data_IF_707896567579
#
_entry.id   IF_707896567579
#
_cell.length_a   1.000
_cell.length_b   1.000
_cell.length_c   1.000
_cell.angle_alpha   90.00
_cell.angle_beta   90.00
_cell.angle_gamma   90.00
#
_symmetry.space_group_name_H-M   'P 1'
#
loop_
_entity.id
_entity.type
_entity.pdbx_description
1 polymer ?
#
# COMPACT_ATOMS: atom_id res chain seq x y z
N UNK A 1 -14.40 -12.53 31.81
CA UNK A 1 -14.22 -11.30 30.66
C UNK A 1 -14.01 -10.68 30.77
N UNK A 2 -13.50 -9.48 30.15
CA UNK A 2 -13.87 -7.94 30.41
C UNK A 2 -15.20 -7.73 29.91
N UNK A 3 -15.94 -6.45 30.10
CA UNK A 3 -16.71 -5.71 29.36
C UNK A 3 -16.43 -5.17 28.17
N UNK A 4 -15.39 -5.24 27.95
CA UNK A 4 -14.78 -4.62 26.68
C UNK A 4 -14.97 -6.17 25.90
N UNK A 5 -13.78 -7.19 26.38
CA UNK A 5 -13.81 -8.10 25.58
C UNK A 5 -15.09 -8.73 24.89
N UNK A 6 -16.21 -9.04 25.74
CA UNK A 6 -17.24 -9.51 25.33
C UNK A 6 -18.31 -8.54 24.47
N UNK A 7 -18.22 -7.28 24.58
CA UNK A 7 -18.66 -5.81 23.96
C UNK A 7 -18.05 -6.34 22.07
N UNK A 8 -16.32 -6.68 21.90
CA UNK A 8 -15.65 -6.93 20.96
C UNK A 8 -16.30 -8.16 20.28
N UNK A 9 -15.83 -9.18 20.98
CA UNK A 9 -16.74 -11.02 20.82
C UNK A 9 -17.77 -10.40 20.16
N UNK A 10 -18.90 -9.70 20.61
CA UNK A 10 -20.45 -9.61 19.85
C UNK A 10 -20.37 -8.42 18.60
N UNK A 11 -19.28 -7.56 18.45
CA UNK A 11 -19.30 -6.98 17.17
C UNK A 11 -18.40 -7.97 16.16
N UNK A 12 -17.56 -8.83 16.11
CA UNK A 12 -17.41 -9.79 15.19
C UNK A 12 -18.48 -10.69 15.12
N UNK A 13 -19.20 -11.45 15.89
CA UNK A 13 -20.16 -12.16 15.65
C UNK A 13 -21.44 -11.48 15.04
N UNK A 14 -21.61 -10.35 14.99
CA UNK A 14 -22.23 -9.48 13.91
C UNK A 14 -22.13 -9.22 12.90
N UNK A 15 -20.81 -9.61 12.48
CA UNK A 15 -20.49 -9.71 11.45
C UNK A 15 -20.67 -10.52 10.31
N UNK A 16 -21.67 -9.80 8.92
CA UNK A 16 -22.64 -11.12 8.19
C UNK A 16 -21.99 -11.59 6.96
N UNK A 17 -21.41 -12.95 7.31
CA UNK A 17 -20.88 -13.27 6.22
C UNK A 17 -21.12 -13.09 4.50
N UNK A 18 -22.50 -13.07 4.68
CA UNK A 18 -23.02 -12.74 2.75
C UNK A 18 -23.02 -11.50 2.66
N UNK A 19 -23.11 -10.48 3.74
CA UNK A 19 -22.90 -8.71 3.40
C UNK A 19 -21.04 -8.75 2.84
N UNK A 20 -20.41 -9.80 3.50
CA UNK A 20 -18.67 -9.11 3.16
C UNK A 20 -18.63 -10.08 1.96
N UNK A 21 -19.49 -11.24 1.66
CA UNK A 21 -19.39 -11.84 0.12
C UNK A 21 -20.17 -10.62 -0.84
N UNK A 22 -20.99 -10.32 -0.61
CA UNK A 22 -21.47 -9.57 -1.53
C UNK A 22 -20.84 -8.19 -2.10
N UNK A 23 -20.37 -7.73 -1.00
CA UNK A 23 -19.22 -6.33 -0.85
C UNK A 23 -17.80 -6.44 -1.59
N UNK A 24 -16.98 -7.47 -1.42
CA UNK A 24 -16.13 -7.95 -2.12
C UNK A 24 -16.57 -8.37 -3.59
N UNK A 25 -17.50 -9.01 -3.63
CA UNK A 25 -17.68 -9.42 -5.12
C UNK A 25 -18.15 -8.15 -6.01
N UNK A 26 -19.27 -7.05 -5.69
CA UNK A 26 -19.90 -6.14 -6.20
C UNK A 26 -17.97 -5.23 -6.14
N UNK A 27 -17.23 -4.69 -5.80
CA UNK A 27 -16.08 -4.19 -5.64
C UNK A 27 -15.44 -5.06 -6.83
N UNK A 28 -15.00 -6.09 -7.00
CA UNK A 28 -14.24 -6.76 -8.05
C UNK A 28 -14.89 -6.64 -10.02
N UNK A 29 -16.32 -6.56 -9.53
CA UNK A 29 -17.08 -6.34 -10.91
C UNK A 29 -17.00 -4.79 -11.22
N UNK A 30 -16.71 -4.04 -10.62
CA UNK A 30 -16.32 -2.56 -10.96
C UNK A 30 -14.76 -2.36 -11.32
N UNK A 31 -14.64 -2.39 -13.00
CA UNK A 31 -13.58 -2.01 -13.16
C UNK A 31 -12.43 -0.57 -12.43
N UNK A 32 -11.76 -0.31 -11.75
CA UNK A 32 -11.26 0.79 -11.39
C UNK A 32 -9.37 0.66 -11.72
N UNK A 33 -9.46 0.90 -12.74
CA UNK A 33 -7.64 1.04 -13.37
C UNK A 33 -7.92 2.04 -14.09
N UNK A 34 -6.50 2.84 -13.41
CA UNK A 34 -5.91 4.75 -13.88
C UNK A 34 -5.88 4.32 -15.31
N UNK A 35 -6.15 4.93 -15.91
CA UNK A 35 -5.51 4.82 -17.30
C UNK A 35 -6.09 5.97 -18.10
N UNK A 36 -4.92 7.19 -17.98
CA UNK A 36 -5.05 8.70 -18.50
C UNK A 36 -5.52 8.39 -20.05
N UNK A 37 -5.51 7.81 -20.81
CA UNK A 37 -5.13 7.64 -22.39
C UNK A 37 -6.96 7.03 -22.38
N UNK A 38 -7.27 6.18 -22.00
CA UNK A 38 -8.41 5.67 -21.78
C UNK A 38 -9.74 6.36 -21.00
N UNK A 39 -9.17 7.69 -20.51
CA UNK A 39 -10.03 8.47 -19.74
C UNK A 39 -10.65 7.46 -18.15
N UNK A 40 -9.97 6.03 -17.72
CA UNK A 40 -10.38 5.27 -17.00
C UNK A 40 -10.02 5.81 -15.60
N UNK A 41 -10.69 5.54 -14.56
CA UNK A 41 -10.55 6.51 -13.29
C UNK A 41 -11.45 5.37 -12.36
N UNK A 42 -10.81 5.05 -10.54
CA UNK A 42 -11.06 4.61 -9.85
C UNK A 42 -12.90 5.24 -9.58
N UNK A 43 -13.14 6.46 -9.93
CA UNK A 43 -14.42 6.83 -9.37
C UNK A 43 -15.81 5.71 -9.49
N UNK A 44 -15.75 5.02 -10.63
CA UNK A 44 -17.03 3.85 -10.51
C UNK A 44 -16.54 3.13 -9.23
N UNK A 45 -15.73 2.71 -8.52
CA UNK A 45 -16.00 2.33 -7.56
C UNK A 45 -15.71 2.93 -5.91
N UNK A 46 -15.23 4.00 -5.94
CA UNK A 46 -16.01 5.27 -5.08
C UNK A 46 -17.18 5.34 -5.02
N UNK A 47 -17.99 5.26 -6.34
CA UNK A 47 -19.26 5.41 -6.27
C UNK A 47 -19.71 4.41 -5.45
N UNK A 48 -19.17 3.10 -6.21
CA UNK A 48 -20.29 1.79 -5.86
C UNK A 48 -20.22 1.51 -3.76
N UNK A 49 -18.80 2.11 -2.91
CA UNK A 49 -18.42 2.33 -1.54
C UNK A 49 -19.54 3.32 -1.21
N UNK A 50 -19.77 4.55 -1.87
CA UNK A 50 -20.73 5.35 -1.54
C UNK A 50 -22.08 5.40 -1.41
N UNK A 51 -22.25 4.49 -2.34
CA UNK A 51 -23.98 3.75 -2.40
C UNK A 51 -24.31 2.82 -1.45
N UNK A 52 -23.17 1.66 -1.47
CA UNK A 52 -23.00 0.98 -0.33
C UNK A 52 -23.09 1.40 1.41
N UNK A 53 -22.70 2.48 1.58
CA UNK A 53 -22.39 3.00 2.62
C UNK A 53 -23.61 3.53 2.69
N UNK A 54 -24.36 4.42 2.12
CA UNK A 54 -25.34 5.08 1.95
C UNK A 54 -26.76 4.03 2.36
N UNK A 55 -26.79 3.03 1.62
CA UNK A 55 -27.77 2.09 1.65
C UNK A 55 -27.89 1.07 3.36
N UNK A 56 -26.92 1.32 3.75
CA UNK A 56 -26.69 0.77 5.14
C UNK A 56 -26.78 1.79 6.44
N UNK A 57 -27.00 3.32 5.86
CA UNK A 57 -27.40 4.18 6.84
C UNK A 57 -26.16 4.92 7.12
N UNK A 58 -25.20 4.96 6.48
CA UNK A 58 -24.02 6.22 6.71
C UNK A 58 -24.49 7.17 5.83
N UNK A 59 -23.66 8.57 5.84
CA UNK A 59 -23.38 9.73 5.31
C UNK A 59 -21.84 9.90 5.22
N UNK A 60 -21.34 9.41 3.83
CA UNK A 60 -20.18 9.14 3.53
C UNK A 60 -19.81 10.38 2.77
N UNK A 61 -18.82 11.15 3.23
CA UNK A 61 -18.01 12.16 1.55
C UNK A 61 -17.25 12.23 0.95
N UNK A 62 -17.57 12.54 0.04
CA UNK A 62 -16.51 12.21 -1.08
C UNK A 62 -15.52 13.71 -1.12
N UNK A 63 -14.35 13.54 -1.82
CA UNK A 63 -13.27 14.18 -1.68
C UNK A 63 -12.62 14.03 -3.19
N UNK A 64 -12.52 14.96 -4.08
CA UNK A 64 -11.45 14.86 -5.01
C UNK A 64 -10.30 14.54 -4.55
N UNK A 65 -9.29 13.91 -4.72
CA UNK A 65 -7.57 13.67 -4.34
C UNK A 65 -7.16 14.52 -5.57
N UNK A 66 -7.71 14.07 -6.93
CA UNK A 66 -7.35 15.07 -8.56
C UNK A 66 -8.71 14.46 -9.23
N UNK A 67 -8.89 15.18 -10.25
CA UNK A 67 -10.12 15.48 -11.04
C UNK A 67 -10.43 13.49 -11.47
N UNK A 68 -11.59 13.39 -10.74
CA UNK A 68 -11.99 11.99 -11.37
C UNK A 68 -11.37 11.06 -10.01
N UNK A 69 -10.68 11.06 -9.10
CA UNK A 69 -10.00 10.09 -8.32
C UNK A 69 -10.69 10.87 -7.17
N UNK A 70 -11.53 10.50 -6.75
CA UNK A 70 -12.04 10.89 -5.67
C UNK A 70 -11.87 9.96 -4.39
N UNK A 71 -11.61 10.28 -2.98
CA UNK A 71 -11.58 9.49 -1.88
C UNK A 71 -12.95 9.22 -1.26
N UNK A 72 -13.33 8.27 -0.58
CA UNK A 72 -14.66 8.67 -0.28
C UNK A 72 -13.82 8.45 1.70
N UNK A 73 -14.63 9.36 2.45
CA UNK A 73 -14.40 9.39 3.78
C UNK A 73 -15.83 8.96 4.91
N UNK A 74 -15.98 8.18 5.70
CA UNK A 74 -16.88 7.99 6.23
C UNK A 74 -16.33 8.01 7.96
N UNK A 75 -17.24 8.24 8.80
CA UNK A 75 -17.25 8.49 10.27
C UNK A 75 -18.49 7.65 10.69
N UNK A 76 -18.17 6.82 11.32
CA UNK A 76 -18.78 6.35 12.44
C UNK A 76 -18.91 6.84 13.80
N UNK A 77 -19.19 7.45 14.53
CA UNK A 77 -19.24 8.57 15.50
C UNK A 77 -20.50 7.74 16.76
N UNK A 78 -20.03 6.91 17.92
CA UNK A 78 -21.03 6.49 18.93
C UNK A 78 -21.95 7.85 19.51
N UNK A 79 -22.84 7.34 19.80
CA UNK A 79 -23.81 8.56 20.60
C UNK A 79 -22.84 9.18 21.91
N UNK A 80 -22.13 8.25 22.23
CA UNK A 80 -21.60 8.86 23.71
C UNK A 80 -19.88 9.52 22.68
N UNK A 81 -19.30 9.90 21.60
CA UNK A 81 -18.30 10.02 21.54
C UNK A 81 -18.36 11.75 21.97
N UNK A 82 -16.65 11.84 22.39
CA UNK A 82 -16.25 13.29 22.34
C UNK A 82 -14.79 13.28 21.78
N UNK A 83 -15.25 13.89 20.41
CA UNK A 83 -13.33 14.28 19.97
C UNK A 83 -12.20 14.44 21.05
N UNK A 84 -12.91 15.19 22.52
CA UNK A 84 -11.77 15.66 23.14
C UNK A 84 -10.84 14.89 24.23
N UNK A 85 -11.68 13.63 24.25
CA UNK A 85 -11.87 12.71 25.36
C UNK A 85 -11.61 11.28 24.78
N UNK A 86 -12.53 10.83 23.87
CA UNK A 86 -12.31 9.52 22.84
C UNK A 86 -11.70 9.46 21.34
N UNK A 87 -11.17 8.25 21.84
CA UNK A 87 -10.38 7.83 20.28
C UNK A 87 -10.57 7.65 19.10
N UNK A 88 -10.28 8.24 17.72
CA UNK A 88 -10.48 8.10 16.52
C UNK A 88 -9.38 6.75 16.09
N UNK A 89 -10.38 5.88 15.52
CA UNK A 89 -9.78 4.55 14.82
C UNK A 89 -9.73 4.72 13.10
N UNK A 90 -9.05 4.61 12.40
CA UNK A 90 -8.99 4.61 10.87
C UNK A 90 -8.67 3.20 10.46
N UNK A 91 -9.62 2.27 9.80
CA UNK A 91 -9.96 1.79 8.67
C UNK A 91 -9.67 2.33 7.31
N UNK A 92 -8.04 1.82 7.49
CA UNK A 92 -7.78 2.46 5.80
C UNK A 92 -8.10 1.28 4.26
N UNK A 93 -7.72 1.84 3.30
CA UNK A 93 -7.86 1.41 1.49
C UNK A 93 -8.20 2.19 0.39
N UNK A 94 -7.68 1.28 -0.57
CA UNK A 94 -7.79 2.31 -1.42
C UNK A 94 -8.84 1.24 -2.61
N UNK A 95 -9.48 1.83 -3.61
CA UNK A 95 -10.37 1.83 -4.63
C UNK A 95 -9.61 1.19 -5.72
N UNK A 96 -8.22 2.04 -6.66
CA UNK A 96 -8.24 1.53 -7.63
C UNK A 96 -6.94 0.11 -7.62
N UNK A 97 -6.78 -0.34 -8.31
CA UNK A 97 -5.91 -1.50 -9.06
C UNK A 97 -5.00 -1.75 -10.24
N UNK A 98 -4.02 -2.13 -10.01
CA UNK A 98 -2.95 -2.23 -11.51
C UNK A 98 -4.08 -2.82 -12.76
N UNK A 99 -3.36 -2.69 -13.91
CA UNK A 99 -3.72 -2.87 -15.01
C UNK A 99 -4.12 -4.14 -15.30
N UNK A 100 -5.22 -4.79 -15.78
CA UNK A 100 -5.32 -6.72 -15.54
C UNK A 100 -4.56 -6.81 -16.91
N UNK A 101 -3.46 -6.20 -17.41
CA UNK A 101 -2.72 -6.41 -18.87
C UNK A 101 -3.66 -7.39 -19.96
N UNK A 102 -3.12 -8.69 -20.11
CA UNK A 102 -4.00 -9.16 -21.40
C UNK A 102 -4.83 -9.63 -21.10
N UNK A 103 -6.26 -9.08 -21.07
CA UNK A 103 -7.26 -10.36 -20.65
C UNK A 103 -7.72 -11.76 -20.97
N UNK A 104 -6.82 -11.93 -22.15
CA UNK A 104 -6.82 -12.97 -22.82
C UNK A 104 -6.37 -14.36 -22.07
N UNK A 105 -4.89 -14.47 -21.08
CA UNK A 105 -4.46 -15.39 -20.14
C UNK A 105 -5.59 -15.37 -18.87
N UNK A 106 -6.43 -14.76 -18.33
CA UNK A 106 -7.06 -15.25 -17.38
C UNK A 106 -7.94 -16.02 -17.59
N UNK A 107 -8.29 -17.21 -16.68
CA UNK A 107 -8.47 -18.58 -16.44
C UNK A 107 -10.23 -17.96 -16.57
N UNK A 108 -10.64 -16.48 -15.94
CA UNK A 108 -11.80 -16.12 -15.88
C UNK A 108 -11.60 -14.31 -16.10
N UNK A 109 -12.55 -13.89 -16.87
CA UNK A 109 -12.46 -12.69 -16.84
C UNK A 109 -11.99 -11.67 -15.52
N UNK A 110 -11.37 -11.09 -16.02
CA UNK A 110 -10.73 -10.10 -14.50
C UNK A 110 -11.57 -9.44 -14.01
N UNK A 111 -12.66 -9.08 -14.60
CA UNK A 111 -14.17 -8.11 -13.33
C UNK A 111 -15.33 -9.05 -13.38
N UNK A 112 -15.11 -10.07 -13.72
CA UNK A 112 -16.25 -11.04 -13.71
C UNK A 112 -16.59 -10.89 -11.92
N UNK A 113 -15.58 -11.14 -11.06
CA UNK A 113 -16.07 -11.47 -10.06
C UNK A 113 -16.91 -12.72 -9.65
N UNK A 114 -16.51 -13.74 -10.29
CA UNK A 114 -16.59 -15.05 -9.89
C UNK A 114 -15.95 -15.99 -8.57
N UNK A 115 -17.06 -16.41 -7.80
CA UNK A 115 -16.91 -16.78 -6.42
C UNK A 115 -16.78 -18.47 -7.28
N UNK A 116 -15.90 -19.27 -6.85
CA UNK A 116 -16.12 -20.85 -6.53
C UNK A 116 -16.65 -21.43 -5.51
N UNK A 117 -17.73 -21.80 -5.28
CA UNK A 117 -17.53 -22.11 -3.95
C UNK A 117 -17.26 -23.24 -3.15
N UNK A 118 -16.89 -22.97 -1.44
CA UNK A 118 -16.41 -23.94 -1.13
C UNK A 118 -16.71 -25.36 -0.89
N UNK A 119 -16.16 -25.94 -0.11
CA UNK A 119 -16.74 -27.76 0.00
C UNK A 119 -18.09 -27.68 0.66
N UNK A 120 -18.55 -27.15 1.21
CA UNK A 120 -19.87 -26.93 1.97
C UNK A 120 -21.06 -26.76 0.52
N UNK A 121 -20.44 -25.85 -0.26
CA UNK A 121 -21.80 -25.06 -1.32
C UNK A 121 -22.04 -23.76 -1.26
N UNK A 122 -21.06 -23.24 -0.09
CA UNK A 122 -21.47 -21.84 0.42
C UNK A 122 -20.84 -21.09 -0.64
N UNK A 123 -20.74 -19.85 -0.98
CA UNK A 123 -20.05 -18.68 -1.06
C UNK A 123 -19.51 -18.32 -0.44
N UNK A 124 -19.79 -18.04 1.09
CA UNK A 124 -18.87 -17.47 2.26
C UNK A 124 -17.08 -18.57 2.42
N UNK A 125 -17.40 -19.40 1.71
CA UNK A 125 -16.15 -20.43 1.89
C UNK A 125 -15.69 -20.49 1.26
N UNK A 126 -16.07 -19.85 0.06
CA UNK A 126 -15.52 -20.01 -1.28
C UNK A 126 -14.53 -19.08 -1.68
N UNK A 127 -13.86 -19.34 -3.07
CA UNK A 127 -12.97 -18.33 -3.68
C UNK A 127 -13.81 -17.41 -4.20
N UNK A 128 -12.98 -16.14 -4.44
CA UNK A 128 -13.45 -15.00 -5.17
C UNK A 128 -12.49 -14.70 -6.03
N UNK A 129 -12.85 -14.45 -7.52
CA UNK A 129 -11.93 -14.51 -8.79
C UNK A 129 -11.53 -13.22 -9.00
N UNK A 130 -10.68 -12.17 -9.62
CA UNK A 130 -10.40 -11.42 -10.12
C UNK A 130 -9.48 -9.99 -10.07
N UNK A 131 -9.31 -9.64 -10.85
CA UNK A 131 -8.30 -8.28 -10.42
C UNK A 131 -8.81 -7.15 -8.88
N UNK A 132 -7.95 -6.74 -8.20
CA UNK A 132 -8.04 -6.22 -6.54
C UNK A 132 -9.10 -7.26 -6.08
N UNK A 133 -8.78 -8.47 -6.41
CA UNK A 133 -10.02 -9.54 -5.13
C UNK A 133 -8.80 -9.28 -4.09
N UNK A 134 -7.92 -9.75 -4.10
CA UNK A 134 -6.97 -9.48 -3.04
C UNK A 134 -6.37 -8.33 -2.54
N UNK A 135 -6.10 -7.45 -3.62
CA UNK A 135 -5.45 -6.31 -3.74
C UNK A 135 -6.36 -5.22 -3.80
N UNK A 136 -6.69 -4.39 -3.11
CA UNK A 136 -7.51 -4.41 -2.16
C UNK A 136 -8.77 -4.65 -1.49
N UNK A 137 -9.89 -4.93 -2.35
CA UNK A 137 -11.11 -4.75 -2.48
C UNK A 137 -11.50 -5.41 -1.22
N UNK A 138 -11.20 -6.86 -0.94
CA UNK A 138 -11.39 -7.69 -0.16
C UNK A 138 -11.14 -6.76 1.26
N UNK A 139 -9.83 -5.98 1.72
CA UNK A 139 -10.22 -5.59 2.65
C UNK A 139 -11.09 -4.20 3.27
N UNK A 140 -11.12 -3.66 1.86
CA UNK A 140 -12.35 -2.69 1.61
C UNK A 140 -13.66 -3.01 2.34
N UNK A 141 -14.01 -3.86 1.45
CA UNK A 141 -15.32 -4.81 1.82
C UNK A 141 -15.42 -5.28 3.68
N UNK A 142 -14.18 -5.70 3.90
CA UNK A 142 -13.82 -6.15 5.31
C UNK A 142 -14.31 -4.98 6.00
N UNK A 143 -13.39 -4.15 5.98
CA UNK A 143 -13.92 -3.15 6.75
C UNK A 143 -15.28 -1.87 6.70
N UNK A 144 -15.74 -2.40 5.48
CA UNK A 144 -17.13 -1.88 5.70
C UNK A 144 -17.98 -2.49 6.38
N UNK A 145 -18.43 -3.99 6.28
CA UNK A 145 -18.61 -4.83 7.02
C UNK A 145 -18.33 -4.64 8.24
N UNK A 146 -17.29 -4.29 8.97
CA UNK A 146 -17.14 -4.24 10.52
C UNK A 146 -17.46 -3.30 11.00
N UNK A 147 -17.45 -1.87 9.90
CA UNK A 147 -18.15 -0.80 10.96
C UNK A 147 -19.55 -1.11 10.90
N UNK A 148 -20.47 -1.52 9.81
CA UNK A 148 -21.81 -2.26 10.09
C UNK A 148 -22.14 -2.39 11.34
N UNK A 149 -20.77 -3.79 11.67
CA UNK A 149 -21.08 -4.76 12.43
C UNK A 149 -21.08 -3.49 14.30
N UNK A 150 -20.32 -3.25 14.12
CA UNK A 150 -20.04 -2.50 15.41
C UNK A 150 -20.94 -1.18 15.69
N UNK A 151 -21.39 -0.52 14.40
CA UNK A 151 -22.94 0.46 14.58
C UNK A 151 -23.93 -0.30 15.29
N UNK A 152 -23.95 -1.49 14.91
CA UNK A 152 -25.22 -2.05 15.21
C UNK A 152 -24.93 -2.64 16.28
N UNK A 153 -24.03 -3.25 17.08
CA UNK A 153 -23.93 -3.60 18.84
C UNK A 153 -23.91 -3.02 19.67
N UNK A 154 -22.88 -1.89 19.21
CA UNK A 154 -22.45 -0.97 20.27
C UNK A 154 -22.93 1.01 19.25
N UNK A 155 -23.64 1.05 19.39
CA UNK A 155 -24.57 2.28 19.34
C UNK A 155 -24.04 3.57 19.59
N UNK A 156 -23.89 3.69 21.35
CA UNK A 156 -23.21 4.36 22.49
C UNK A 156 -21.67 4.33 22.11
N UNK A 157 -21.04 3.76 21.94
CA UNK A 157 -19.26 3.53 21.54
C UNK A 157 -18.87 4.77 21.85
N UNK A 158 -17.85 5.24 22.99
CA UNK A 158 -17.06 6.39 23.19
C UNK A 158 -16.41 6.47 22.26
N UNK A 159 -16.22 6.19 21.03
CA UNK A 159 -15.11 6.46 19.98
C UNK A 159 -16.13 6.61 18.87
N UNK A 160 -15.02 7.20 17.86
CA UNK A 160 -15.28 6.87 16.50
C UNK A 160 -14.21 5.98 15.18
N UNK A 161 -15.02 5.54 14.55
CA UNK A 161 -13.64 4.59 13.56
C UNK A 161 -14.70 5.39 12.28
N UNK A 162 -13.17 5.60 11.44
CA UNK A 162 -13.47 6.84 10.35
C UNK A 162 -12.86 5.68 9.33
N UNK A 163 -13.96 5.29 8.00
CA UNK A 163 -13.34 4.54 6.92
C UNK A 163 -12.84 6.11 6.11
N UNK A 164 -11.06 5.40 5.29
CA UNK A 164 -10.51 6.63 4.61
C UNK A 164 -10.09 5.47 3.52
N UNK A 165 -11.25 5.15 2.48
CA UNK A 165 -11.33 4.57 0.91
C UNK A 165 -10.66 5.50 0.24
N UNK A 166 -9.26 5.33 0.03
CA UNK A 166 -8.66 6.28 -0.60
C UNK A 166 -8.60 5.91 -2.40
N UNK A 167 -7.84 6.83 -2.96
CA UNK A 167 -7.92 6.68 -4.22
C UNK A 167 -5.91 6.82 -4.86
N UNK A 168 -5.45 5.86 -5.95
CA UNK A 168 -4.03 5.95 -6.08
C UNK A 168 -3.48 5.40 -5.16
N UNK A 169 -3.69 4.26 -4.37
CA UNK A 169 -1.97 3.83 -3.93
C UNK A 169 -1.20 3.03 -4.55
N UNK A 170 -1.92 2.45 -5.88
CA UNK A 170 -0.86 1.72 -6.81
C UNK A 170 -0.37 2.47 -7.26
N UNK A 171 -0.35 4.13 -7.78
CA UNK A 171 0.26 4.54 -8.29
C UNK A 171 1.65 5.73 -7.68
N UNK A 172 0.85 7.14 -7.17
CA UNK A 172 1.50 8.29 -6.15
C UNK A 172 1.25 8.31 -5.47
N UNK A 173 -0.08 7.58 -4.40
CA UNK A 173 -0.59 7.49 -3.83
C UNK A 173 -1.10 8.93 -3.31
N UNK A 174 -1.65 9.28 -4.35
CA UNK A 174 -2.28 11.06 -4.02
C UNK A 174 -3.36 11.12 -3.11
N UNK A 175 -4.38 10.07 -3.11
CA UNK A 175 -5.73 9.66 -2.29
C UNK A 175 -5.41 10.09 -0.71
N UNK A 176 -4.03 9.79 -0.22
CA UNK A 176 -3.70 9.55 1.27
C UNK A 176 -2.98 10.59 1.82
N UNK A 177 -2.27 11.46 0.24
CA UNK A 177 -1.65 12.45 0.56
C UNK A 177 -2.57 14.01 0.56
N UNK A 178 -3.65 13.80 -0.11
CA UNK A 178 -4.76 14.56 -0.01
C UNK A 178 -5.29 14.68 1.18
N UNK A 179 -6.00 13.39 1.51
CA UNK A 179 -6.81 13.32 2.67
C UNK A 179 -5.80 13.71 3.63
N UNK A 180 -4.66 13.78 4.06
CA UNK A 180 -3.16 14.16 5.33
C UNK A 180 -4.04 15.99 5.10
N UNK A 181 -3.41 16.11 3.56
CA UNK A 181 -3.41 17.79 3.80
C UNK A 181 -4.73 18.46 4.00
N UNK A 182 -5.59 17.57 3.59
CA UNK A 182 -6.81 18.60 4.02
C UNK A 182 -7.52 18.12 5.64
N UNK A 183 -6.73 17.89 6.57
CA UNK A 183 -6.69 17.68 8.00
C UNK A 183 -7.34 16.21 8.59
N UNK A 184 -7.59 15.10 7.43
CA UNK A 184 -8.30 14.21 7.89
C UNK A 184 -7.78 13.26 8.60
N UNK A 185 -6.44 13.65 8.75
CA UNK A 185 -5.27 12.73 9.51
C UNK A 185 -5.50 13.43 10.97
N UNK A 186 -5.93 14.52 11.29
CA UNK A 186 -5.54 15.32 12.26
C UNK A 186 -6.06 14.90 14.00
N UNK A 187 -6.77 13.98 13.98
CA UNK A 187 -7.75 13.26 14.44
C UNK A 187 -7.84 12.13 15.04
N UNK A 188 -6.71 10.88 14.41
CA UNK A 188 -6.37 9.75 14.43
C UNK A 188 -5.41 9.08 15.39
N UNK A 189 -5.98 8.24 16.24
CA UNK A 189 -5.22 8.00 17.32
C UNK A 189 -4.49 6.59 16.85
N UNK A 190 -5.22 6.03 15.68
CA UNK A 190 -4.62 4.88 15.07
C UNK A 190 -5.25 4.61 13.78
N UNK A 191 -4.45 3.52 12.77
CA UNK A 191 -4.86 3.00 11.71
C UNK A 191 -5.12 1.63 11.35
N UNK A 192 -5.72 1.12 10.79
CA UNK A 192 -5.62 -0.27 10.38
C UNK A 192 -5.83 -0.33 8.83
N UNK A 193 -4.10 -0.75 8.26
CA UNK A 193 -4.55 -0.49 6.44
C UNK A 193 -5.08 -2.05 5.93
N UNK A 194 -5.93 -2.46 5.33
CA UNK A 194 -6.47 -3.30 5.44
C UNK A 194 -5.65 -4.11 4.04
N UNK A 195 -4.24 -4.10 3.79
CA UNK A 195 -3.53 -4.63 2.90
C UNK A 195 -3.62 -6.26 3.08
N UNK A 196 -3.30 -7.22 2.08
CA UNK A 196 -3.46 -8.60 1.61
C UNK A 196 -2.09 -9.21 2.28
N UNK A 197 -2.11 -9.32 3.73
CA UNK A 197 -1.17 -9.82 4.84
C UNK A 197 -1.55 -10.81 5.30
N UNK A 198 -2.25 -12.29 4.64
CA UNK A 198 -2.37 -13.27 5.06
C UNK A 198 -2.95 -13.09 6.23
N UNK A 199 -4.12 -11.91 6.86
CA UNK A 199 -4.19 -11.73 8.12
C UNK A 199 -3.31 -11.77 9.36
N UNK A 200 -1.84 -11.38 8.60
CA UNK A 200 -0.85 -11.69 10.08
C UNK A 200 -0.91 -10.15 10.42
N UNK A 201 -0.25 -9.92 11.85
CA UNK A 201 -0.04 -8.39 12.18
C UNK A 201 1.35 -8.07 11.54
N UNK A 202 1.55 -6.82 10.67
CA UNK A 202 2.23 -6.94 10.36
C UNK A 202 3.00 -4.96 11.02
N UNK A 203 3.81 -4.86 11.61
CA UNK A 203 4.30 -3.31 12.33
C UNK A 203 4.94 -2.89 11.26
N UNK A 204 5.78 -3.43 10.46
CA UNK A 204 6.99 -3.14 10.17
C UNK A 204 6.82 -2.78 8.21
N UNK A 205 6.99 -1.85 7.97
CA UNK A 205 6.59 -1.68 6.16
C UNK A 205 8.21 -1.31 5.56
N UNK A 206 8.73 -1.52 4.31
CA UNK A 206 9.49 -1.33 3.90
C UNK A 206 9.60 0.18 2.95
N UNK A 207 10.22 1.13 2.92
CA UNK A 207 10.04 2.63 2.32
C UNK A 207 10.49 1.89 0.79
N UNK A 208 10.32 2.95 -0.03
CA UNK A 208 10.63 3.08 -1.83
C UNK A 208 11.38 4.24 -1.67
N UNK A 209 12.45 4.16 -2.65
CA UNK A 209 12.27 5.97 -3.53
C UNK A 209 12.13 5.32 -4.59
N UNK A 210 12.05 6.13 -5.65
CA UNK A 210 11.83 5.67 -7.57
C UNK A 210 13.20 6.84 -7.97
N UNK A 211 14.21 6.51 -8.75
CA UNK A 211 14.85 7.76 -9.47
C UNK A 211 15.07 7.82 -10.10
N UNK A 212 15.19 8.59 -11.11
CA UNK A 212 15.52 9.06 -13.06
C UNK A 212 16.86 9.60 -12.75
N UNK A 213 18.25 8.33 -13.31
CA UNK A 213 19.34 8.94 -13.12
C UNK A 213 19.66 9.13 -14.77
N UNK A 214 20.06 10.26 -15.19
CA UNK A 214 21.09 10.17 -16.52
C UNK A 214 22.73 10.49 -16.05
N UNK A 215 23.21 10.23 -17.18
CA UNK A 215 24.61 10.15 -17.56
C UNK A 215 24.81 11.09 -18.84
N UNK A 216 25.44 11.98 -18.88
CA UNK A 216 25.99 12.52 -20.02
C UNK A 216 26.95 12.57 -20.00
N UNK A 217 27.90 12.83 -21.57
CA UNK A 217 28.77 11.98 -21.99
C UNK A 217 28.92 13.35 -23.19
N UNK A 218 30.35 12.93 -23.78
CA UNK A 218 30.88 13.27 -25.64
C UNK A 218 30.76 12.71 -26.52
N UNK A 219 29.16 12.71 -27.23
CA UNK A 219 29.20 11.83 -28.45
C UNK A 219 30.17 11.69 -29.06
N UNK A 220 30.96 10.64 -30.10
CA UNK A 220 31.78 9.92 -30.61
C UNK A 220 31.87 9.27 -31.41
N UNK A 221 32.67 8.91 -32.40
CA UNK A 221 32.85 7.56 -33.19
C UNK A 221 33.26 6.44 -32.37
N UNK A 222 32.72 5.34 -32.60
CA UNK A 222 33.04 4.27 -31.49
C UNK A 222 34.61 3.64 -31.98
N UNK A 223 35.35 4.16 -32.90
CA UNK A 223 36.55 3.95 -33.21
C UNK A 223 37.62 4.90 -32.57
N UNK A 224 36.92 5.81 -32.29
CA UNK A 224 37.74 6.96 -31.70
C UNK A 224 37.17 7.64 -30.11
N UNK A 225 37.15 6.79 -29.36
CA UNK A 225 36.41 6.80 -27.87
C UNK A 225 36.89 8.07 -26.96
N UNK A 226 38.10 8.57 -27.49
CA UNK A 226 39.01 9.20 -27.00
C UNK A 226 38.85 10.59 -27.33
N UNK A 227 38.01 11.08 -28.10
CA UNK A 227 37.64 12.34 -29.10
C UNK A 227 36.40 12.51 -28.49
N UNK A 228 35.55 11.58 -27.64
CA UNK A 228 34.73 11.99 -26.52
C UNK A 228 34.78 11.56 -25.50
N UNK A 229 33.39 11.62 -24.61
CA UNK A 229 33.51 10.94 -23.47
C UNK A 229 32.35 9.94 -23.19
N UNK A 230 32.28 8.31 -22.43
CA UNK A 230 31.42 7.71 -22.86
C UNK A 230 30.51 7.48 -21.52
N UNK A 231 29.37 8.09 -21.39
CA UNK A 231 28.40 7.74 -20.38
C UNK A 231 28.37 6.73 -20.11
N UNK A 232 27.65 5.84 -21.19
CA UNK A 232 27.65 4.43 -20.56
C UNK A 232 28.70 3.89 -19.32
N UNK A 233 30.15 3.86 -19.86
CA UNK A 233 30.54 3.50 -19.04
C UNK A 233 30.85 4.30 -17.59
N UNK A 234 30.80 5.87 -17.33
CA UNK A 234 30.63 6.57 -16.43
C UNK A 234 28.76 5.70 -15.51
N UNK A 235 28.02 5.37 -16.70
CA UNK A 235 26.65 4.78 -15.63
C UNK A 235 27.27 3.14 -14.86
N UNK A 236 28.03 2.50 -15.57
CA UNK A 236 28.36 0.98 -15.34
C UNK A 236 29.05 1.34 -14.24
N UNK A 237 30.16 2.49 -13.83
CA UNK A 237 30.93 2.92 -12.57
C UNK A 237 30.06 3.47 -11.57
N UNK A 238 28.85 3.99 -11.70
CA UNK A 238 27.95 4.41 -10.88
C UNK A 238 27.26 3.69 -9.95
N UNK A 239 26.97 2.37 -11.03
CA UNK A 239 26.14 1.32 -10.85
C UNK A 239 26.63 0.06 -9.56
N UNK A 240 28.55 0.49 -9.91
CA UNK A 240 29.52 -0.34 -9.23
C UNK A 240 29.32 0.72 -7.98
N UNK A 241 29.21 1.46 -8.16
CA UNK A 241 29.38 2.44 -6.40
C UNK A 241 28.13 2.51 -5.66
N UNK A 242 26.93 2.69 -6.39
CA UNK A 242 25.64 1.76 -5.67
C UNK A 242 25.51 0.56 -4.86
N UNK A 243 26.16 -0.14 -5.58
CA UNK A 243 26.13 -1.94 -5.41
C UNK A 243 26.96 -1.75 -3.95
N UNK A 244 28.33 -0.88 -4.07
CA UNK A 244 28.80 -0.89 -2.85
C UNK A 244 27.83 -0.37 -1.68
N UNK A 245 27.62 0.77 -1.83
CA UNK A 245 27.12 1.58 -1.09
C UNK A 245 25.20 0.22 -0.51
N UNK A 246 24.83 -0.08 -1.31
CA UNK A 246 23.84 -1.01 -0.90
C UNK A 246 24.01 -1.76 0.21
N UNK A 247 25.93 -2.61 -0.35
CA UNK A 247 26.53 -3.40 0.31
C UNK A 247 26.90 -2.80 2.03
N UNK A 248 27.13 -2.07 1.64
CA UNK A 248 27.68 -1.07 3.24
C UNK A 248 26.30 -0.82 4.03
N UNK A 249 25.10 -0.28 3.81
CA UNK A 249 24.07 -0.27 4.41
C UNK A 249 23.74 -1.80 4.69
N UNK A 250 23.57 -2.39 4.11
CA UNK A 250 22.95 -4.19 4.15
C UNK A 250 24.13 -4.35 5.53
N UNK A 251 25.77 -4.03 5.49
CA UNK A 251 26.09 -4.38 6.95
C UNK A 251 25.66 -3.56 8.28
N UNK A 252 25.94 -2.32 7.92
CA UNK A 252 25.26 -1.78 9.09
C UNK A 252 24.34 -1.87 9.21
N UNK A 253 22.77 -2.48 8.85
CA UNK A 253 21.34 -3.06 9.46
C UNK A 253 21.25 -4.38 10.37
N UNK A 254 22.40 -4.72 9.12
CA UNK A 254 21.94 -6.29 9.35
C UNK A 254 20.17 -6.86 8.14
N UNK A 255 20.07 -8.32 8.63
CA UNK A 255 18.73 -8.39 8.11
C UNK A 255 17.79 -8.28 9.04
N UNK A 256 16.45 -7.58 8.64
CA UNK A 256 15.26 -7.51 9.70
C UNK A 256 14.74 -8.31 9.54
N UNK A 257 14.07 -8.57 10.65
CA UNK A 257 13.57 -10.22 10.84
C UNK A 257 12.14 -10.44 10.37
N UNK A 258 11.83 -9.48 9.54
CA UNK A 258 9.96 -9.10 9.16
C UNK A 258 10.59 -8.34 7.25
N UNK A 259 11.48 -7.74 6.83
CA UNK A 259 11.85 -6.99 6.20
C UNK A 259 12.80 -7.67 5.33
N UNK A 260 13.73 -8.41 5.80
CA UNK A 260 14.79 -8.77 5.60
C UNK A 260 16.16 -7.44 4.88
N UNK A 261 16.72 -7.76 3.94
CA UNK A 261 17.82 -6.72 3.28
C UNK A 261 16.92 -5.47 3.04
N UNK A 262 17.39 -3.78 3.06
CA UNK A 262 17.93 -3.22 1.66
C UNK A 262 18.21 -3.15 0.86
N UNK A 263 17.45 -2.91 -0.73
CA UNK A 263 18.03 -3.21 -1.74
C UNK A 263 17.97 -1.59 -2.80
N UNK A 264 19.13 -1.59 -3.16
CA UNK A 264 19.18 -0.67 -4.44
C UNK A 264 19.13 -1.23 -6.35
N UNK A 265 18.31 -1.39 -6.54
CA UNK A 265 18.04 -2.07 -7.56
C UNK A 265 17.89 -1.20 -9.04
N UNK A 266 19.11 -1.12 -9.60
CA UNK A 266 18.82 -0.71 -11.56
C UNK A 266 17.68 -1.39 -12.06
N UNK A 267 16.45 -0.94 -12.93
CA UNK A 267 15.48 -1.56 -13.00
C UNK A 267 15.48 -1.20 -14.69
N UNK A 268 15.68 -0.27 -15.18
CA UNK A 268 15.59 0.09 -16.72
C UNK A 268 17.11 1.14 -16.60
N UNK A 269 17.53 0.19 -18.47
CA UNK A 269 19.14 0.74 -18.78
C UNK A 269 18.87 1.68 -19.93
N UNK A 270 18.56 2.67 -20.39
CA UNK A 270 18.67 3.07 -22.22
C UNK A 270 19.31 3.80 -22.70
N UNK A 271 20.06 3.24 -23.52
CA UNK A 271 21.35 3.65 -24.11
C UNK A 271 21.20 3.80 -25.56
N UNK A 272 21.36 4.55 -26.82
CA UNK A 272 21.09 5.78 -25.96
C UNK A 272 19.57 6.16 -25.72
N UNK A 273 19.88 7.40 -24.37
CA UNK A 273 18.88 7.72 -23.68
C UNK A 273 17.67 8.79 -24.83
N UNK A 274 18.25 9.13 -26.21
CA UNK A 274 17.53 9.71 -26.84
C UNK A 274 17.74 9.07 -28.33
N UNK A 275 16.47 9.46 -29.40
CA UNK A 275 17.03 8.98 -30.72
C UNK A 275 17.64 7.31 -31.23
N UNK A 276 18.13 7.25 -32.32
CA UNK A 276 18.67 5.98 -32.78
C UNK A 276 19.88 5.18 -32.43
N UNK A 277 19.89 3.82 -31.78
CA UNK A 277 21.28 3.27 -31.62
C UNK A 277 21.68 2.71 -32.78
N UNK A 278 22.75 3.16 -32.92
CA UNK A 278 24.10 2.54 -34.07
C UNK A 278 25.20 2.21 -33.54
N UNK A 279 25.87 0.88 -33.82
CA UNK A 279 26.79 0.34 -33.59
C UNK A 279 28.23 1.12 -33.44
N UNK A 280 28.59 1.98 -34.14
CA UNK A 280 29.84 2.84 -34.62
C UNK A 280 29.74 4.33 -33.79
N UNK A 281 28.68 4.28 -33.23
CA UNK A 281 28.26 5.68 -31.99
C UNK A 281 27.82 5.70 -30.59
N UNK A 282 28.98 6.17 -30.28
CA UNK A 282 29.33 6.31 -28.59
C UNK A 282 27.99 7.68 -28.29
N UNK A 283 27.05 7.60 -27.81
CA UNK A 283 25.89 8.06 -27.20
C UNK A 283 26.56 9.37 -26.18
N UNK A 284 25.57 10.30 -26.27
CA UNK A 284 25.95 11.56 -25.51
C UNK A 284 25.14 11.32 -24.15
N UNK A 285 24.60 10.61 -24.18
CA UNK A 285 23.10 10.56 -22.75
C UNK A 285 22.74 9.45 -22.33
N UNK A 286 22.58 8.82 -21.77
CA UNK A 286 22.03 7.23 -21.27
C UNK A 286 21.05 7.59 -19.93
N UNK A 287 20.08 6.64 -19.77
CA UNK A 287 18.74 7.11 -18.74
C UNK A 287 19.25 5.52 -17.73
N UNK A 288 19.04 5.86 -16.88
CA UNK A 288 18.71 4.99 -15.72
C UNK A 288 17.75 4.59 -15.06
N UNK A 289 16.37 4.12 -14.23
CA UNK A 289 15.66 4.11 -13.51
C UNK A 289 15.99 3.32 -12.03
N UNK A 290 16.23 3.62 -10.97
CA UNK A 290 16.33 2.94 -9.93
C UNK A 290 14.81 2.42 -8.95
N UNK A 291 14.89 1.29 -8.58
CA UNK A 291 13.62 1.21 -7.36
C UNK A 291 15.04 1.44 -5.91
N UNK A 292 14.49 1.87 -5.00
CA UNK A 292 15.61 1.61 -3.92
C UNK A 292 14.08 0.88 -2.63
N UNK A 293 14.32 0.12 -2.22
CA UNK A 293 14.10 -0.36 -0.62
C UNK A 293 14.57 -0.07 0.30
N UNK A 294 14.06 0.37 1.25
CA UNK A 294 14.54 1.01 2.83
C UNK A 294 13.76 0.02 3.55
N UNK A 295 14.78 -0.28 4.94
CA UNK A 295 14.29 -0.70 6.04
C UNK A 295 14.50 0.06 6.99
N UNK A 296 13.76 0.45 8.36
CA UNK A 296 13.97 1.17 9.26
C UNK A 296 15.36 1.24 9.78
N UNK A 297 15.42 2.59 9.98
CA UNK A 297 17.13 2.91 10.37
C UNK A 297 17.74 3.48 9.38
N UNK A 298 16.72 4.08 7.89
CA UNK A 298 17.66 4.54 6.72
C UNK A 298 16.83 5.37 6.55
N UNK A 299 18.03 6.93 6.59
CA UNK A 299 16.95 8.35 6.14
C UNK A 299 17.00 8.36 4.61
N UNK A 300 16.35 8.92 3.74
CA UNK A 300 15.92 8.75 2.60
C UNK A 300 16.69 9.90 1.34
N UNK A 301 17.01 11.39 2.78
CA UNK A 301 17.39 12.42 2.23
C UNK A 301 19.13 12.09 2.59
N UNK A 302 19.84 11.03 3.50
CA UNK A 302 21.35 11.00 3.82
C UNK A 302 21.45 9.92 2.62
N UNK A 303 20.60 8.93 2.45
CA UNK A 303 20.61 7.90 1.03
C UNK A 303 20.93 8.71 -0.25
N UNK A 304 19.86 9.35 -0.55
CA UNK A 304 19.55 10.60 -1.89
C UNK A 304 21.51 11.10 -1.62
N UNK A 305 21.49 12.11 -0.44
CA UNK A 305 23.20 12.39 -0.41
C UNK A 305 24.17 11.49 -0.96
N UNK A 306 24.05 10.31 -0.30
CA UNK A 306 25.39 9.46 -0.46
C UNK A 306 25.22 9.29 -2.10
N UNK A 307 24.39 8.49 -2.46
CA UNK A 307 24.31 8.47 -4.03
C UNK A 307 24.40 9.58 -4.86
N UNK A 308 23.87 10.65 -4.48
CA UNK A 308 24.54 11.81 -5.29
C UNK A 308 26.08 12.33 -5.24
N UNK A 309 26.49 11.85 -4.03
CA UNK A 309 28.36 11.70 -3.74
C UNK A 309 29.02 10.90 -4.47
N UNK A 310 28.80 9.79 -4.60
CA UNK A 310 29.11 9.07 -5.43
C UNK A 310 29.06 9.11 -7.01
N UNK A 311 28.18 9.90 -7.71
CA UNK A 311 28.37 10.40 -8.78
C UNK A 311 29.23 11.49 -9.12
N UNK A 312 29.48 12.62 -7.65
CA UNK A 312 30.39 13.97 -8.01
C UNK A 312 31.51 12.91 -8.07
N UNK A 313 31.82 11.92 -7.36
CA UNK A 313 33.57 11.69 -7.67
C UNK A 313 33.87 10.81 -8.63
N UNK A 314 32.84 10.39 -9.46
CA UNK A 314 32.79 10.23 -10.79
C UNK A 314 33.10 11.13 -12.12
N UNK A 315 32.12 12.61 -11.54
CA UNK A 315 32.46 13.76 -12.43
C UNK A 315 34.06 14.05 -12.35
N UNK A 316 34.25 14.35 -11.03
CA UNK A 316 35.89 15.09 -10.88
C UNK A 316 36.77 13.66 -11.33
N UNK A 317 36.73 12.76 -11.85
CA UNK A 317 37.54 11.95 -11.96
C UNK A 317 37.41 11.36 -13.62
N UNK A 318 36.74 12.36 -14.42
CA UNK A 318 36.50 12.52 -15.53
C UNK A 318 35.83 13.47 -16.32
N UNK A 319 36.49 14.14 -16.47
CA UNK A 319 36.11 15.70 -17.19
C UNK A 319 35.14 15.65 -18.27
N UNK A 320 34.01 16.34 -18.46
CA UNK A 320 32.46 16.22 -18.93
C UNK A 320 31.74 15.13 -18.77
N UNK A 321 32.11 14.75 -18.59
CA UNK A 321 30.98 13.39 -17.43
C UNK A 321 30.26 14.15 -16.48
N UNK A 322 28.61 13.80 -16.86
CA UNK A 322 28.11 14.57 -15.63
C UNK A 322 26.65 14.01 -15.28
N UNK A 323 26.49 13.85 -13.51
CA UNK A 323 24.92 12.57 -13.63
C UNK A 323 24.31 13.88 -12.94
N UNK A 324 22.31 13.48 -13.52
CA UNK A 324 21.63 13.76 -12.89
C UNK A 324 20.65 12.97 -12.12
N UNK A 325 20.70 12.79 -10.95
CA UNK A 325 19.53 11.66 -9.86
C UNK A 325 18.69 12.78 -9.72
N UNK A 326 17.51 12.25 -9.83
CA UNK A 326 16.09 13.01 -9.24
C UNK A 326 14.90 12.30 -9.18
N UNK A 327 15.18 11.84 -7.62
CA UNK A 327 14.11 11.30 -6.52
C UNK A 327 13.03 11.44 -7.06
N UNK A 328 11.97 11.56 -7.76
CA UNK A 328 10.34 11.44 -7.72
C UNK A 328 9.34 11.04 -6.91
N UNK A 329 10.01 9.78 -6.25
CA UNK A 329 9.33 9.04 -5.54
C UNK A 329 9.83 8.60 -4.21
N UNK A 330 9.21 9.00 -2.86
CA UNK A 330 9.96 8.65 -2.17
C UNK A 330 8.83 8.84 -0.93
N UNK A 331 8.76 7.41 -0.39
CA UNK A 331 7.65 6.38 0.44
C UNK A 331 8.70 5.46 1.86
N UNK A 332 8.44 6.57 3.37
CA UNK A 332 9.20 6.72 4.36
C UNK A 332 8.72 5.18 4.43
N UNK A 333 9.58 4.20 5.39
CA UNK A 333 9.23 2.76 5.78
C UNK A 333 8.71 3.13 7.15
N UNK A 334 8.37 2.31 7.75
CA UNK A 334 7.54 2.44 8.68
C UNK A 334 7.52 1.11 9.63
N UNK A 335 7.78 1.67 10.99
CA UNK A 335 7.95 0.82 12.18
C UNK A 335 7.61 1.09 13.87
N UNK A 336 5.77 0.31 13.33
CA UNK A 336 5.21 0.75 15.07
C UNK A 336 5.64 -0.29 16.06
N UNK A 337 5.55 0.63 17.37
CA UNK A 337 5.99 -0.05 18.88
C UNK A 337 5.27 -1.50 18.67
N UNK A 338 6.04 -2.26 18.98
CA UNK A 338 4.84 -3.58 19.57
C UNK A 338 4.35 -3.70 20.67
N UNK A 339 4.22 -2.31 21.72
CA UNK A 339 4.11 -2.22 22.74
C UNK A 339 2.81 -0.86 22.67
N UNK A 340 2.41 -0.74 21.26
CA UNK A 340 1.48 0.31 21.11
C UNK A 340 0.04 -0.03 21.72
N UNK A 341 -0.51 0.66 22.14
CA UNK A 341 -1.96 0.66 22.52
C UNK A 341 -2.91 -0.14 21.26
N UNK A 342 -2.88 0.19 19.75
CA UNK A 342 -3.17 -0.19 18.65
C UNK A 342 -2.91 -1.54 18.37
N UNK A 343 -1.37 -2.20 18.47
CA UNK A 343 -0.91 -3.28 18.57
C UNK A 343 -1.87 -4.22 19.58
N UNK A 344 -1.78 -3.95 20.75
CA UNK A 344 -1.92 -4.52 22.09
C UNK A 344 -3.85 -4.89 21.65
N UNK A 345 -5.00 -4.21 21.20
CA UNK A 345 -5.83 -4.16 20.81
C UNK A 345 -5.98 -5.21 19.80
N UNK A 346 -5.22 -5.22 18.37
CA UNK A 346 -5.15 -6.27 17.31
C UNK A 346 -5.04 -7.53 18.12
N UNK A 347 -3.99 -7.55 18.66
CA UNK A 347 -3.60 -8.84 19.37
C UNK A 347 -4.61 -10.01 20.38
N UNK A 348 -5.44 -8.61 21.20
CA UNK A 348 -6.86 -9.29 22.16
C UNK A 348 -7.90 -9.00 21.19
N UNK A 349 -8.24 -9.34 20.04
CA UNK A 349 -9.42 -9.50 19.20
C UNK A 349 -8.60 -10.84 18.32
N UNK A 350 -7.64 -10.85 17.93
CA UNK A 350 -6.70 -11.96 17.02
C UNK A 350 -7.22 -12.96 17.51
N UNK A 351 -6.35 -13.65 18.94
CA UNK A 351 -6.66 -15.01 19.62
C UNK A 351 -8.52 -15.38 19.22
N UNK A 352 -9.44 -14.81 19.79
CA UNK A 352 -10.66 -14.89 19.77
C UNK A 352 -10.82 -15.25 18.46
N UNK A 353 -11.11 -14.40 17.37
CA UNK A 353 -11.60 -14.59 16.10
C UNK A 353 -10.82 -15.16 15.17
N UNK A 354 -9.43 -15.29 15.26
CA UNK A 354 -8.87 -16.53 14.45
C UNK A 354 -8.51 -17.47 15.04
N UNK A 355 -8.82 -17.94 16.32
CA UNK A 355 -8.56 -19.39 17.06
C UNK A 355 -7.16 -19.56 17.17
N UNK A 356 -6.14 -18.58 17.31
CA UNK A 356 -4.56 -18.92 16.79
C UNK A 356 -4.22 -17.95 17.56
N UNK A 357 -2.79 -18.13 18.03
CA UNK A 357 -1.60 -17.06 18.11
C UNK A 357 -1.47 -16.04 17.28
N UNK A 358 -1.45 -14.67 17.76
CA UNK A 358 -0.80 -13.67 16.77
C UNK A 358 0.21 -14.56 15.52
N UNK A 359 0.08 -14.23 14.59
CA UNK A 359 1.00 -14.13 13.53
C UNK A 359 1.46 -12.71 13.03
N UNK A 360 3.29 -12.38 13.01
CA UNK A 360 3.63 -11.30 12.51
C UNK A 360 4.32 -11.51 11.09
N UNK A 361 4.46 -10.39 10.48
CA UNK A 361 4.97 -10.34 9.17
C UNK A 361 5.62 -8.86 9.09
N UNK A 362 5.76 -8.95 7.84
CA UNK A 362 6.41 -7.89 7.13
C UNK A 362 5.94 -7.24 5.84
N UNK A 363 5.77 -6.28 5.37
CA UNK A 363 5.13 -5.30 4.09
C UNK A 363 6.48 -5.66 3.53
N UNK A 364 6.95 -6.19 2.02
CA UNK A 364 7.65 -5.76 1.37
C UNK A 364 8.03 -4.54 0.82
N UNK A 365 6.79 -3.86 0.53
CA UNK A 365 6.07 -2.55 -0.20
C UNK A 365 6.20 -1.92 0.95
N UNK A 366 5.56 -0.21 0.26
CA UNK A 366 5.48 0.27 1.18
C UNK A 366 3.36 0.91 0.85
N UNK A 367 2.56 1.11 1.61
CA UNK A 367 1.57 1.53 1.46
C UNK A 367 1.03 2.57 1.82
N UNK A 368 -0.14 3.15 1.72
CA UNK A 368 -0.50 4.51 2.31
C UNK A 368 -0.26 4.69 3.07
N UNK A 369 -0.79 3.80 4.62
CA UNK A 369 0.10 3.88 5.73
C UNK A 369 1.62 4.70 6.01
N UNK A 370 1.90 4.45 5.07
CA UNK A 370 3.46 4.94 5.41
C UNK A 370 3.04 6.35 5.62
N UNK A 371 2.75 7.61 5.05
CA UNK A 371 2.73 8.88 5.12
C UNK A 371 1.77 8.91 6.39
N UNK A 372 0.40 8.20 7.12
CA UNK A 372 -0.07 8.42 8.23
C UNK A 372 1.32 8.45 9.26
N UNK A 373 2.05 7.57 8.76
CA UNK A 373 2.88 6.98 10.25
C UNK A 373 4.39 7.82 10.26
N UNK A 374 4.90 8.43 9.08
CA UNK A 374 5.77 9.62 8.58
C UNK A 374 5.35 10.84 8.60
N UNK A 375 3.99 11.28 8.38
CA UNK A 375 4.35 12.86 8.53
C UNK A 375 2.71 12.83 9.44
N UNK A 376 2.11 12.29 10.44
CA UNK A 376 1.21 12.49 11.57
C UNK A 376 1.64 11.72 12.46
N UNK A 377 2.76 11.02 12.56
CA UNK A 377 3.08 10.38 13.68
C UNK A 377 2.08 9.18 14.34
N UNK A 378 0.83 8.62 13.36
CA UNK A 378 -0.08 8.09 13.72
C UNK A 378 0.58 6.63 13.64
N UNK A 379 0.30 5.57 14.95
CA UNK A 379 1.00 4.16 14.41
C UNK A 379 -0.19 3.34 13.84
N UNK A 380 0.23 2.66 12.96
CA UNK A 380 -0.22 1.90 11.76
C UNK A 380 -0.09 0.19 12.43
N UNK A 381 -1.21 -0.43 11.91
CA UNK A 381 -1.08 -1.94 11.75
C UNK A 381 -2.05 -2.38 10.55
N UNK A 382 -0.50 -3.24 9.67
CA UNK A 382 -0.94 -3.39 8.23
C UNK A 382 -1.55 -4.67 8.47
N UNK A 383 -2.98 -5.64 8.03
CA UNK A 383 -3.41 -6.32 8.02
C UNK A 383 -4.64 -6.83 7.39
N UNK A 384 -4.60 -7.77 6.79
CA UNK A 384 -5.84 -8.06 5.80
C UNK A 384 -5.86 -9.40 4.98
N UNK A 385 -7.37 -9.70 4.32
CA UNK A 385 -7.41 -10.87 3.74
C UNK A 385 -6.26 -10.59 2.51
N UNK A 386 -6.32 -12.78 1.81
CA UNK A 386 -5.44 -11.95 0.49
C UNK A 386 -3.83 -12.75 0.78
N UNK A 387 -3.23 -13.60 0.11
CA UNK A 387 -2.21 -14.31 0.21
C UNK A 387 -1.13 -12.91 -0.54
N UNK A 388 0.32 -12.42 0.00
CA UNK A 388 0.70 -11.20 -0.34
C UNK A 388 1.54 -11.37 -1.34
N UNK A 389 1.34 -12.71 -2.46
CA UNK A 389 2.15 -13.21 -3.44
C UNK A 389 1.27 -12.90 -4.55
N UNK A 390 0.09 -12.87 -4.12
CA UNK A 390 -0.86 -12.88 -5.01
C UNK A 390 -1.32 -11.87 -6.09
N UNK A 391 -0.89 -10.52 -5.02
CA UNK A 391 -1.68 -9.28 -6.04
C UNK A 391 -0.30 -9.26 -7.23
N UNK A 392 -0.94 -8.15 -8.29
CA UNK A 392 -0.38 -8.09 -9.15
C UNK A 392 -0.35 -9.59 -10.71
N UNK A 393 -0.47 -10.37 -10.27
CA UNK A 393 -0.60 -11.79 -10.58
C UNK A 393 -1.93 -11.99 -11.38
N UNK A 394 -2.04 -12.37 -12.95
CA UNK A 394 -3.10 -13.11 -13.39
C UNK A 394 -3.77 -14.02 -13.04
N UNK A 395 -5.00 -14.45 -12.69
CA UNK A 395 -5.70 -15.47 -11.91
C UNK A 395 -5.62 -14.93 -10.37
N UNK A 396 -5.77 -13.34 -10.13
CA UNK A 396 -5.86 -13.04 -8.77
C UNK A 396 -7.14 -13.21 -7.93
N UNK A 397 -6.91 -13.73 -7.04
CA UNK A 397 -8.11 -14.31 -6.30
C UNK A 397 -8.13 -13.93 -4.61
N UNK A 398 -8.98 -13.90 -3.87
CA UNK A 398 -9.15 -13.84 -2.23
C UNK A 398 -9.92 -14.93 -2.10
N UNK A 399 -9.66 -15.64 -0.83
CA UNK A 399 -10.40 -16.37 -0.39
C UNK A 399 -11.40 -16.12 0.80
N UNK A 400 -12.59 -16.25 0.72
CA UNK A 400 -13.71 -15.52 0.92
C UNK A 400 -13.86 -15.46 2.44
N UNK A 401 -13.26 -16.97 3.24
CA UNK A 401 -13.28 -17.33 4.42
C UNK A 401 -12.33 -16.22 5.25
N UNK A 402 -11.52 -16.18 4.67
CA UNK A 402 -10.21 -14.72 5.25
C UNK A 402 -10.33 -13.25 5.43
N UNK A 403 -11.44 -12.93 4.09
CA UNK A 403 -12.10 -11.56 4.07
C UNK A 403 -12.86 -11.30 5.65
N UNK A 404 -13.82 -12.96 5.60
CA UNK A 404 -14.94 -12.59 6.96
C UNK A 404 -13.94 -12.42 8.23
N UNK A 405 -12.87 -13.31 8.41
CA UNK A 405 -12.29 -13.17 9.68
C UNK A 405 -11.35 -11.75 9.92
N UNK A 406 -11.20 -11.39 8.25
CA UNK A 406 -11.06 -9.94 8.76
C UNK A 406 -11.44 -8.95 9.07
N UNK A 407 -13.09 -9.00 8.64
CA UNK A 407 -14.22 -8.40 8.68
C UNK A 407 -14.44 -8.39 10.00
N UNK A 408 -14.38 -9.56 11.00
CA UNK A 408 -14.53 -10.18 12.25
C UNK A 408 -13.72 -9.64 13.38
N UNK A 409 -12.42 -9.22 12.91
CA UNK A 409 -10.87 -8.86 13.51
C UNK A 409 -11.17 -7.46 13.25
N UNK A 410 -11.46 -6.69 12.15
CA UNK A 410 -11.73 -5.25 12.65
C UNK A 410 -12.61 -4.71 13.27
N UNK A 411 -13.37 -5.87 13.31
CA UNK A 411 -14.77 -5.21 14.39
C UNK A 411 -14.33 -5.21 15.68
N UNK A 412 -13.97 -6.44 16.23
CA UNK A 412 -12.92 -6.63 17.57
C UNK A 412 -12.27 -5.52 18.04
N UNK A 413 -10.99 -5.49 16.80
CA UNK A 413 -9.99 -4.51 17.26
C UNK A 413 -10.58 -3.19 17.24
N UNK A 414 -11.70 -2.66 16.67
CA UNK A 414 -12.07 -1.01 16.75
C UNK A 414 -12.29 -1.19 18.22
N UNK A 415 -13.50 -2.13 18.72
CA UNK A 415 -13.88 -1.79 19.93
C UNK A 415 -12.93 -1.74 21.37
N UNK A 416 -11.91 -2.91 20.93
CA UNK A 416 -10.70 -2.98 21.75
C UNK A 416 -10.02 -1.55 21.77
N UNK A 417 -9.65 -1.32 20.51
CA UNK A 417 -8.71 0.05 20.80
C UNK A 417 -9.69 1.53 21.20
N UNK A 418 -10.52 1.36 21.00
CA UNK A 418 -11.92 2.35 20.87
C UNK A 418 -11.88 2.77 22.98
N UNK A 419 -11.83 1.46 23.46
CA UNK A 419 -12.72 1.07 24.63
C UNK A 419 -11.14 0.76 25.40
N UNK A 420 -9.91 1.26 25.08
CA UNK A 420 -8.58 1.00 25.81
C UNK A 420 -8.26 2.33 26.64
#
# INVERSE_FOLDING_TARGET
MTQVAELARRAAEAVDPERVVALAQGLVRVRSVYDEARGTTEAPAARYVVDQLRSAGFEPLVEEAAPGRPNVICDFEGDAFDASRHRTLMLEGHTDVVTEGDPSVWSVPPFEGRIDPGPDGEASSGVLHGRGSADMKAGVAAAIAAVEAVRHVAPELPGRIRLGIVADEEGMMLGIKSFIANGWADDIDGAIVCEPEENEICLFQKGAMRLHVRAFGVMSHGAMPYAGVNPIRGLADLIVGLRELERSEQRRLGEHDHLGLPWITPTIVQAPAKGEAQLNVMPDEVYMALDVRTVPGQDHAELEAQMNAIARRLEEGTPRLRFELNCFESRPWTATDPNDPLVAAVERAYRPVMGAEPRYGGVPGATDGTFLWAWKDIPIVTIGPGDRTIPHQVDEFVRLPDTIAAARLYAAAAVEFLLS
#
